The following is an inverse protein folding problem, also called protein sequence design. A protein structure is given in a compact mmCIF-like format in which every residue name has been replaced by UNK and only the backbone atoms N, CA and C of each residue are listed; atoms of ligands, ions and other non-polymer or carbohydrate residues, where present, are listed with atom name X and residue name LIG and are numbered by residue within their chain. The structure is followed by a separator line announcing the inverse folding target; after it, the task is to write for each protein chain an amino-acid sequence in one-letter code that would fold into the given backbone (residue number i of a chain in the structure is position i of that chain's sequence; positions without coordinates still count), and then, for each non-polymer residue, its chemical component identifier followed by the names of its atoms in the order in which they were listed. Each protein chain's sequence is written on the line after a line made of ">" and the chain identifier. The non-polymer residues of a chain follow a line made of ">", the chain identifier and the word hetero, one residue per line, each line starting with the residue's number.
data_IF_520303471676
#
_entry.id   IF_520303471676
#
_cell.length_a   1.000
_cell.length_b   1.000
_cell.length_c   1.000
_cell.angle_alpha   90.00
_cell.angle_beta   90.00
_cell.angle_gamma   90.00
#
_symmetry.space_group_name_H-M   'P 1'
#
loop_
_entity.id
_entity.type
_entity.pdbx_description
1 polymer ?
#
# COMPACT_ATOMS: atom_id res chain seq x y z
N UNK A 1 -1.59 -9.81 5.23
CA UNK A 1 -1.50 -9.11 4.30
C UNK A 1 -0.41 -7.91 4.12
N UNK A 2 -0.23 -7.17 5.01
CA UNK A 2 0.47 -5.69 5.06
C UNK A 2 1.99 -6.31 4.40
N UNK A 3 2.72 -7.74 4.55
CA UNK A 3 3.64 -8.18 4.42
C UNK A 3 3.54 -8.51 3.13
N UNK A 4 2.34 -8.97 2.08
CA UNK A 4 2.15 -9.23 0.76
C UNK A 4 2.31 -7.80 0.14
N UNK A 5 1.72 -6.85 0.79
CA UNK A 5 1.88 -5.21 0.02
C UNK A 5 3.52 -4.72 -0.01
N UNK A 6 4.05 -4.54 1.25
CA UNK A 6 5.31 -4.34 1.22
C UNK A 6 6.20 -5.03 -0.26
N UNK A 7 6.05 -6.88 0.09
CA UNK A 7 6.30 -7.76 -1.43
C UNK A 7 6.37 -6.73 -2.73
N UNK A 8 4.86 -7.17 -2.75
CA UNK A 8 4.54 -6.35 -4.12
C UNK A 8 4.91 -5.14 -4.32
N UNK A 9 4.84 -3.78 -3.25
CA UNK A 9 5.19 -2.62 -4.22
C UNK A 9 6.94 -2.06 -3.77
N UNK A 10 7.70 -3.01 -3.02
CA UNK A 10 9.33 -2.90 -3.08
C UNK A 10 10.22 -3.62 -2.75
N UNK A 11 9.47 -5.06 -2.80
CA UNK A 11 10.38 -6.36 -2.25
C UNK A 11 11.02 -6.22 -0.85
N UNK A 12 10.05 -5.04 0.11
CA UNK A 12 10.88 -4.85 1.21
C UNK A 12 11.88 -3.58 1.52
N UNK A 13 12.16 -3.04 0.53
CA UNK A 13 13.08 -2.19 0.62
C UNK A 13 12.66 -0.62 1.20
N UNK A 14 12.74 -0.28 2.14
CA UNK A 14 12.70 0.84 2.94
C UNK A 14 13.13 1.85 2.63
N UNK A 15 14.04 2.10 1.44
CA UNK A 15 14.46 3.38 0.39
C UNK A 15 13.86 3.38 -0.56
N UNK A 16 13.13 2.73 -0.98
CA UNK A 16 12.32 2.67 -2.59
C UNK A 16 11.53 4.50 -2.61
N UNK A 17 11.94 4.53 -3.74
CA UNK A 17 11.18 5.61 -3.94
C UNK A 17 11.24 5.51 -6.01
N UNK A 18 9.99 5.45 -6.08
CA UNK A 18 9.06 5.82 -7.48
C UNK A 18 8.65 6.65 -7.63
N UNK A 19 9.18 7.69 -9.00
CA UNK A 19 8.60 8.57 -9.56
C UNK A 19 7.46 8.34 -10.52
N UNK A 20 6.23 8.57 -10.82
CA UNK A 20 4.66 8.31 -11.46
C UNK A 20 4.43 9.55 -12.51
N UNK A 21 4.23 9.23 -13.78
CA UNK A 21 3.97 10.42 -14.77
C UNK A 21 3.46 11.27 -14.44
N UNK A 22 2.43 11.62 -13.11
CA UNK A 22 1.63 12.55 -13.06
C UNK A 22 2.68 13.38 -11.64
N UNK A 23 3.59 13.26 -11.66
CA UNK A 23 4.72 14.09 -10.80
C UNK A 23 4.84 13.50 -9.49
N UNK A 24 3.49 12.95 -9.29
CA UNK A 24 3.78 12.52 -7.89
C UNK A 24 4.91 11.26 -7.41
N UNK A 25 5.13 10.85 -6.08
CA UNK A 25 6.12 10.15 -5.54
C UNK A 25 5.59 9.18 -4.73
N UNK A 26 6.08 7.84 -4.74
CA UNK A 26 5.89 6.93 -3.34
C UNK A 26 7.18 6.56 -2.95
N UNK A 27 7.07 6.23 -1.50
CA UNK A 27 8.26 6.29 -0.44
C UNK A 27 8.20 5.43 0.26
N UNK A 28 9.10 4.32 0.24
CA UNK A 28 9.32 3.41 1.47
C UNK A 28 8.68 2.07 1.07
N UNK A 29 8.98 0.85 2.02
CA UNK A 29 8.34 -0.57 1.74
C UNK A 29 7.40 -0.80 0.93
N UNK A 30 6.16 0.04 1.89
CA UNK A 30 4.77 0.37 1.26
C UNK A 30 4.46 1.07 0.20
N UNK A 31 5.58 1.77 -0.43
CA UNK A 31 5.28 3.00 -1.14
C UNK A 31 4.24 3.68 -1.40
N UNK A 32 4.09 4.64 -0.20
CA UNK A 32 3.15 5.96 0.54
C UNK A 32 3.05 6.39 -0.94
N UNK A 33 2.20 6.96 -1.04
CA UNK A 33 2.49 7.99 -2.26
C UNK A 33 2.04 9.91 -1.95
N UNK A 34 2.91 10.62 -2.45
CA UNK A 34 2.88 11.90 -1.74
C UNK A 34 1.61 12.46 -1.61
N UNK A 35 0.06 11.99 -1.83
CA UNK A 35 -0.98 12.85 -1.79
C UNK A 35 -1.31 12.67 -0.64
N UNK A 36 -0.52 11.74 0.07
CA UNK A 36 -0.79 12.00 1.60
C UNK A 36 -0.03 12.57 2.91
N UNK A 37 1.08 13.17 1.76
CA UNK A 37 2.06 13.72 2.80
C UNK A 37 1.54 14.97 3.52
N UNK A 38 0.50 16.13 3.18
CA UNK A 38 0.37 17.12 3.87
C UNK A 38 -1.02 16.35 4.86
N UNK A 39 -1.62 15.45 4.77
CA UNK A 39 -2.55 14.74 6.07
C UNK A 39 -0.92 14.48 7.11
N UNK A 40 -0.16 13.91 6.15
CA UNK A 40 0.52 12.50 7.56
C UNK A 40 1.30 14.03 8.14
N UNK A 41 1.83 14.97 7.42
CA UNK A 41 2.86 16.13 8.17
C UNK A 41 1.86 16.88 9.60
N UNK A 42 0.14 16.91 9.53
CA UNK A 42 -0.60 17.52 10.40
C UNK A 42 -0.13 16.35 12.05
N UNK A 43 -0.40 15.01 11.70
CA UNK A 43 -0.02 13.98 12.71
C UNK A 43 1.07 14.11 12.62
N UNK A 44 2.08 14.49 12.60
CA UNK A 44 3.54 14.69 12.76
C UNK A 44 4.13 13.80 12.10
N UNK A 45 4.20 13.42 11.09
CA UNK A 45 4.56 12.13 10.23
C UNK A 45 5.26 12.95 9.11
N UNK A 46 6.25 13.49 9.10
CA UNK A 46 7.09 14.30 7.38
C UNK A 46 7.58 13.58 6.89
N UNK A 47 7.97 14.09 5.28
CA UNK A 47 7.84 13.20 4.46
C UNK A 47 9.69 11.94 5.08
N UNK A 48 10.60 12.72 5.02
CA UNK A 48 11.70 11.96 5.70
C UNK A 48 11.52 10.90 6.70
N UNK A 49 10.69 11.06 7.62
CA UNK A 49 10.18 9.54 8.36
C UNK A 49 9.65 8.70 7.68
N UNK A 50 9.37 8.61 6.40
CA UNK A 50 8.90 7.83 5.63
C UNK A 50 9.33 6.69 5.10
N UNK A 51 10.99 7.05 4.78
CA UNK A 51 12.23 6.16 4.84
C UNK A 51 12.25 5.34 6.17
N UNK A 52 12.02 5.28 7.44
CA UNK A 52 11.81 4.70 8.27
C UNK A 52 10.84 2.93 8.09
N UNK A 53 11.28 2.06 7.92
CA UNK A 53 10.41 1.06 7.98
C UNK A 53 9.48 0.65 9.12
N UNK A 54 9.48 1.17 10.30
CA UNK A 54 8.71 0.95 11.07
C UNK A 54 7.45 1.92 10.95
N UNK A 55 8.22 3.27 10.65
CA UNK A 55 6.83 4.64 10.48
C UNK A 55 5.98 4.25 9.29
N UNK A 56 7.02 4.03 7.60
CA UNK A 56 6.00 3.31 6.57
C UNK A 56 5.51 2.31 6.87
N UNK A 57 5.26 0.97 7.62
CA UNK A 57 4.64 0.14 7.94
C UNK A 57 3.16 0.62 8.59
N UNK A 58 3.32 1.22 9.73
CA UNK A 58 2.39 2.04 10.83
C UNK A 58 1.46 3.16 9.51
N UNK A 59 2.29 3.62 8.87
CA UNK A 59 1.26 4.76 7.57
C UNK A 59 0.60 3.39 6.76
N UNK A 60 0.63 2.51 6.54
CA UNK A 60 0.53 1.50 5.52
C UNK A 60 -0.88 1.26 6.12
N UNK A 61 -0.80 0.64 6.98
CA UNK A 61 -2.00 0.07 8.25
C UNK A 61 -3.18 0.97 8.50
N UNK A 62 -2.95 2.33 8.34
CA UNK A 62 -3.62 3.56 8.85
C UNK A 62 -4.53 3.69 7.34
N UNK A 63 -3.37 3.76 6.75
CA UNK A 63 -4.82 4.15 5.58
C UNK A 63 -5.05 2.64 4.94
N UNK A 64 -4.54 1.67 5.14
CA UNK A 64 -5.15 0.83 4.92
C UNK A 64 -6.74 0.20 5.65
N UNK A 65 -6.34 0.73 6.80
CA UNK A 65 -7.63 0.41 7.83
C UNK A 65 -8.96 1.53 7.27
N UNK A 66 -8.02 2.48 6.72
CA UNK A 66 -9.22 3.76 6.35
C UNK A 66 -9.93 3.25 4.94
N UNK A 67 -9.43 1.85 4.38
CA UNK A 67 -10.08 1.44 3.25
C UNK A 67 -11.13 0.41 3.30
N UNK A 68 -10.35 -0.33 3.98
CA UNK A 68 -11.31 -1.33 5.27
C UNK A 68 -12.73 -0.82 5.66
N UNK A 69 -12.84 0.45 6.69
CA UNK A 69 -13.75 1.28 7.06
C UNK A 69 -14.75 1.05 5.98
N UNK A 70 -14.51 1.81 4.37
CA UNK A 70 -15.10 2.31 3.14
C UNK A 70 -15.66 0.87 2.75
N UNK A 71 -15.14 -0.10 2.63
CA UNK A 71 -15.21 -1.20 1.79
C UNK A 71 -15.41 -2.65 2.37
N UNK A 72 -15.19 -2.16 3.88
CA UNK A 72 -15.32 -3.62 4.50
C UNK A 72 -13.88 -4.84 4.61
N UNK A 73 -13.64 -5.53 5.21
CA UNK A 73 -13.22 -6.68 5.06
C UNK A 73 -12.89 -7.41 3.80
N UNK A 74 -12.55 -6.78 2.82
CA UNK A 74 -13.32 -7.27 1.29
C UNK A 74 -11.59 -7.50 0.68
N UNK A 75 -11.47 -8.01 -0.93
CA UNK A 75 -10.35 -7.69 -1.82
C UNK A 75 -10.51 -6.19 -2.28
N UNK A 76 -11.84 -5.59 -2.50
CA UNK A 76 -12.22 -4.39 -2.64
C UNK A 76 -11.21 -3.75 -2.34
N UNK A 77 -10.98 -3.28 -0.89
CA UNK A 77 -10.41 -2.90 0.22
C UNK A 77 -8.70 -2.51 -0.03
N UNK A 78 -8.65 -3.85 -0.30
CA UNK A 78 -7.29 -3.87 -0.82
C UNK A 78 -6.69 -3.28 -1.85
N UNK A 79 -7.30 -3.93 -2.83
CA UNK A 79 -7.49 -2.41 -4.54
C UNK A 79 -7.26 -1.17 -4.03
N UNK A 80 -8.52 -0.88 -3.24
CA UNK A 80 -8.63 0.75 -2.91
C UNK A 80 -7.47 1.21 -2.15
N UNK A 81 -6.04 0.33 -1.15
CA UNK A 81 -5.28 0.75 -0.89
C UNK A 81 -4.13 1.56 -1.92
N UNK A 82 -4.22 0.87 -3.22
CA UNK A 82 -3.75 1.47 -4.39
C UNK A 82 -4.68 2.65 -5.03
N UNK A 83 -5.35 2.32 -5.31
CA UNK A 83 -6.54 3.26 -6.20
C UNK A 83 -7.93 3.03 -6.19
N UNK A 84 -9.11 4.23 -6.00
CA UNK A 84 -10.39 4.03 -6.25
C UNK A 84 -10.86 3.72 -7.24
N UNK A 85 -9.74 3.65 -8.51
CA UNK A 85 -10.73 3.59 -9.91
C UNK A 85 -10.59 1.88 -10.11
N UNK A 86 -11.85 1.80 -10.00
CA UNK A 86 -12.16 0.07 -10.63
C UNK A 86 -11.21 -0.92 -11.11
N UNK A 87 -10.75 -0.58 -12.23
CA UNK A 87 -9.61 -1.81 -13.07
C UNK A 87 -8.93 -1.73 -11.83
N UNK A 88 -8.35 -0.57 -12.17
CA UNK A 88 -6.93 -0.17 -11.24
C UNK A 88 -7.02 -1.62 -9.88
N UNK A 89 -7.93 -0.78 -9.73
CA UNK A 89 -8.09 -1.60 -8.01
C UNK A 89 -8.31 -3.06 -7.73
N UNK A 90 -8.99 -3.47 -8.64
CA UNK A 90 -9.31 -4.94 -8.44
C UNK A 90 -7.72 -5.51 -9.59
N UNK A 91 -7.37 -5.14 -10.48
CA UNK A 91 -5.94 -5.35 -10.93
C UNK A 91 -4.68 -5.20 -9.91
N UNK A 92 -4.64 -4.47 -8.74
CA UNK A 92 -3.79 -4.74 -7.58
C UNK A 92 -4.55 -5.81 -6.50
N UNK A 93 -5.95 -5.70 -6.52
CA UNK A 93 -6.39 -6.69 -5.39
C UNK A 93 -5.84 -8.13 -6.26
N UNK A 94 -5.74 -8.53 -7.41
CA UNK A 94 -5.47 -9.25 -8.24
C UNK A 94 -3.88 -9.84 -7.73
N UNK A 95 -3.37 -8.85 -8.26
CA UNK A 95 -1.59 -8.68 -7.84
C UNK A 95 -1.27 -9.28 -6.75
N UNK A 96 -1.91 -8.76 -5.72
CA UNK A 96 -1.86 -9.21 -4.07
C UNK A 96 -2.30 -10.52 -3.79
N UNK A 97 -3.41 -11.17 -4.07
CA UNK A 97 -3.71 -12.21 -4.13
C UNK A 97 -2.29 -13.14 -4.73
N UNK A 98 -2.01 -12.96 -5.64
CA UNK A 98 -1.17 -13.90 -6.38
C UNK A 98 0.42 -13.85 -5.92
N UNK A 99 0.75 -13.00 -4.72
CA UNK A 99 1.99 -13.06 -4.22
C UNK A 99 1.31 -14.18 -3.02
N UNK A 100 0.33 -14.06 -2.44
CA UNK A 100 -0.03 -14.54 -1.12
C UNK A 100 -0.30 -16.26 -1.95
N UNK A 101 -1.34 -16.11 -2.56
CA UNK A 101 -0.89 -17.68 -3.48
C UNK A 101 0.72 -18.13 -3.56
N UNK A 102 0.94 -17.70 -4.03
CA UNK A 102 2.86 -17.99 -4.14
C UNK A 102 3.65 -18.32 -2.94
N UNK A 103 2.81 -17.61 -1.89
CA UNK A 103 3.52 -17.96 -0.45
C UNK A 103 2.76 -19.22 0.00
N UNK A 104 1.62 -19.73 -0.73
CA UNK A 104 0.81 -20.73 -0.07
C UNK A 104 0.06 -20.06 1.42
N UNK A 105 -0.69 -18.80 1.54
CA UNK A 105 -0.50 -18.57 2.53
C UNK A 105 -2.44 -18.34 1.88
N UNK A 106 -2.68 -18.44 0.56
CA UNK A 106 -3.94 -18.40 0.21
C UNK A 106 -4.25 -19.52 -1.23
N UNK A 107 -5.39 -20.31 -1.17
CA UNK A 107 -5.38 -21.14 -2.16
C UNK A 107 -6.07 -20.44 -3.32
N UNK A 108 -5.64 -20.85 -4.69
CA UNK A 108 -6.14 -20.36 -6.20
C UNK A 108 -7.79 -20.40 -6.00
N UNK A 109 -7.62 -19.26 -6.42
CA UNK A 109 -9.33 -19.29 -6.66
C UNK A 109 -10.26 -18.83 -5.26
N UNK A 110 -9.68 -18.49 -4.47
CA UNK A 110 -9.90 -17.60 -3.58
C UNK A 110 -9.75 -15.88 -3.64
#
# INVERSE_FOLDING_TARGET
>A
MLRAIVWFESKGDPRAVHRNADGSVDIGQAQINSIHFGTLARYGVPRHALTDACVNIYVAAWLLKQKMVKHGNTWRAIGAYHSETPAQRDAYARSIQRVLVTWGELKPGQ
#
